data_IF_140916919622
#
_entry.id   IF_140916919622
#
_cell.length_a   1.000
_cell.length_b   1.000
_cell.length_c   1.000
_cell.angle_alpha   90.00
_cell.angle_beta   90.00
_cell.angle_gamma   90.00
#
_symmetry.space_group_name_H-M   'P 1'
#
loop_
_entity.id
_entity.type
_entity.pdbx_description
1 polymer ?
#
# COMPACT_ATOMS: atom_id res chain seq x y z
N UNK A 1 5.44 -4.67 14.76
CA UNK A 1 5.88 -5.96 13.97
C UNK A 1 6.91 -5.65 13.64
N UNK A 2 7.52 -4.80 12.91
CA UNK A 2 8.99 -4.17 12.39
C UNK A 2 9.96 -4.34 13.92
N UNK A 3 9.75 -3.72 14.97
CA UNK A 3 10.33 -4.12 16.44
C UNK A 3 10.68 -5.68 16.55
N UNK A 4 9.67 -6.31 16.74
CA UNK A 4 9.41 -7.53 16.86
C UNK A 4 9.86 -8.84 15.92
N UNK A 5 10.75 -7.91 14.48
CA UNK A 5 10.79 -8.51 13.80
C UNK A 5 12.65 -8.61 14.11
N UNK A 6 13.01 -7.57 14.25
CA UNK A 6 14.38 -6.87 14.90
C UNK A 6 14.67 -7.74 15.74
N UNK A 7 13.96 -7.30 17.23
CA UNK A 7 14.26 -7.89 18.40
C UNK A 7 14.27 -9.26 18.58
N UNK A 8 14.03 -10.12 17.79
CA UNK A 8 13.92 -11.56 17.62
C UNK A 8 15.00 -12.12 16.25
N UNK A 9 15.21 -11.08 15.71
CA UNK A 9 16.32 -11.33 14.47
C UNK A 9 16.05 -12.70 12.99
N UNK A 10 14.57 -12.34 13.34
CA UNK A 10 13.71 -13.51 11.94
C UNK A 10 13.60 -12.73 10.61
N UNK A 11 13.55 -13.77 9.83
CA UNK A 11 13.10 -13.38 8.62
C UNK A 11 11.87 -13.05 8.11
N UNK A 12 11.15 -11.62 7.92
CA UNK A 12 9.79 -11.41 7.52
C UNK A 12 9.90 -10.75 6.29
N UNK A 13 8.73 -11.69 5.35
CA UNK A 13 8.63 -11.14 4.16
C UNK A 13 7.09 -10.40 4.16
N UNK A 14 6.97 -9.37 3.73
CA UNK A 14 5.22 -9.41 3.20
C UNK A 14 4.45 -9.50 2.07
N UNK A 15 3.56 -9.57 1.70
CA UNK A 15 2.66 -10.07 0.32
C UNK A 15 3.17 -9.24 -0.41
N UNK A 16 3.92 -7.98 -0.57
CA UNK A 16 4.17 -7.38 -1.72
C UNK A 16 4.52 -8.05 -2.65
N UNK A 17 4.78 -9.19 -3.26
CA UNK A 17 4.85 -9.66 -4.37
C UNK A 17 5.38 -9.39 -5.89
N UNK A 18 4.88 -8.00 -5.86
CA UNK A 18 5.18 -6.89 -7.41
C UNK A 18 6.51 -6.77 -7.44
N UNK A 19 7.13 -6.70 -6.13
CA UNK A 19 8.60 -6.42 -6.37
C UNK A 19 9.30 -7.67 -6.88
N UNK A 20 8.98 -8.59 -6.92
CA UNK A 20 9.99 -10.20 -7.50
C UNK A 20 8.94 -10.91 -8.69
N UNK A 21 7.47 -10.73 -8.60
CA UNK A 21 6.64 -11.09 -9.69
C UNK A 21 6.19 -10.37 -11.09
N UNK A 22 5.64 -10.67 -12.01
CA UNK A 22 5.17 -10.13 -13.03
C UNK A 22 6.04 -10.10 -14.28
N UNK A 23 7.10 -10.82 -14.63
CA UNK A 23 8.03 -10.72 -15.27
C UNK A 23 9.27 -10.01 -14.84
N UNK A 24 9.49 -9.72 -13.66
CA UNK A 24 10.13 -8.60 -13.02
C UNK A 24 9.70 -7.25 -14.06
N UNK A 25 8.96 -7.07 -14.43
CA UNK A 25 8.53 -5.13 -14.88
C UNK A 25 8.56 -4.28 -13.64
N UNK A 26 7.82 -4.58 -12.64
CA UNK A 26 8.16 -3.84 -11.34
C UNK A 26 9.67 -2.91 -11.18
N UNK A 27 10.29 -4.44 -11.16
CA UNK A 27 11.71 -4.09 -10.56
C UNK A 27 12.41 -3.28 -11.67
N UNK A 28 12.18 -3.19 -12.45
CA UNK A 28 12.95 -3.05 -14.06
C UNK A 28 12.27 -1.70 -14.00
N UNK A 29 10.96 -1.32 -13.98
CA UNK A 29 10.91 0.05 -13.51
C UNK A 29 11.17 0.86 -12.37
N UNK A 30 11.68 -0.09 -11.31
CA UNK A 30 12.18 0.97 -10.40
C UNK A 30 13.61 1.21 -10.73
N UNK A 31 14.12 0.45 -10.99
CA UNK A 31 15.61 1.06 -11.57
C UNK A 31 15.61 1.37 -12.99
N UNK A 32 14.78 1.70 -14.01
CA UNK A 32 14.55 3.15 -14.55
C UNK A 32 14.77 4.21 -13.68
N UNK A 33 13.76 4.42 -13.07
CA UNK A 33 13.25 5.42 -12.56
C UNK A 33 14.82 5.82 -11.36
N UNK A 34 14.81 5.02 -10.49
CA UNK A 34 16.26 5.51 -9.81
C UNK A 34 17.46 5.56 -10.52
N UNK A 35 17.73 4.98 -12.06
CA UNK A 35 18.57 5.34 -12.69
C UNK A 35 18.58 6.33 -14.02
N UNK A 36 17.82 7.82 -13.21
CA UNK A 36 17.73 9.01 -13.86
C UNK A 36 16.82 8.59 -15.12
N UNK A 37 16.12 7.38 -15.75
CA UNK A 37 16.33 6.93 -17.15
C UNK A 37 15.33 8.19 -17.78
N UNK A 38 13.60 8.53 -16.39
CA UNK A 38 13.27 9.98 -16.92
C UNK A 38 13.21 11.13 -16.34
N UNK A 39 14.56 11.80 -15.92
CA UNK A 39 15.34 12.48 -15.25
C UNK A 39 15.00 13.03 -13.68
N UNK A 40 14.47 13.81 -13.43
CA UNK A 40 14.62 13.73 -11.84
C UNK A 40 12.66 13.99 -11.63
N UNK A 41 12.77 13.04 -10.90
CA UNK A 41 11.31 12.69 -10.39
C UNK A 41 10.47 13.35 -9.78
N UNK A 42 9.54 14.01 -10.38
CA UNK A 42 8.82 15.07 -9.81
C UNK A 42 7.28 14.21 -8.65
N UNK A 43 6.80 13.19 -9.62
CA UNK A 43 5.50 12.77 -8.65
C UNK A 43 5.31 11.85 -8.93
N UNK A 44 4.31 10.41 -8.21
CA UNK A 44 4.34 9.45 -8.04
C UNK A 44 2.60 9.92 -8.00
N UNK A 45 2.21 8.51 -8.99
CA UNK A 45 0.63 8.23 -9.12
C UNK A 45 0.22 7.00 -8.83
N UNK A 46 -0.26 6.44 -7.65
CA UNK A 46 -1.28 5.47 -7.54
C UNK A 46 -2.65 5.56 -7.85
N UNK A 47 -3.44 4.41 -8.67
CA UNK A 47 -4.11 4.73 -9.03
C UNK A 47 -4.75 3.14 -8.63
N UNK A 48 -5.08 3.53 -7.19
CA UNK A 48 -5.98 2.20 -6.78
C UNK A 48 -7.84 2.20 -6.30
N UNK A 49 -8.36 1.64 -6.23
CA UNK A 49 -9.94 1.59 -5.70
C UNK A 49 -9.71 2.51 -4.40
N UNK A 50 -11.12 2.61 -3.75
CA UNK A 50 -11.34 4.52 -3.25
C UNK A 50 -11.22 3.61 -1.83
N UNK A 51 -10.86 4.69 -0.61
CA UNK A 51 -11.21 4.61 0.97
C UNK A 51 -12.04 3.77 1.32
N UNK A 52 -12.33 3.08 2.52
CA UNK A 52 -13.50 2.34 3.06
C UNK A 52 -14.75 3.28 3.43
N UNK A 53 -15.55 2.39 3.07
CA UNK A 53 -17.18 2.70 3.74
C UNK A 53 -17.11 2.09 5.29
N UNK A 54 -18.62 2.67 6.10
CA UNK A 54 -19.14 2.09 7.26
C UNK A 54 -19.36 0.94 6.78
N UNK A 55 -19.45 -0.15 7.73
CA UNK A 55 -20.83 -1.09 7.20
C UNK A 55 -21.64 -1.13 7.89
N UNK A 56 -22.79 -0.82 6.78
CA UNK A 56 -24.30 -0.73 7.51
C UNK A 56 -24.88 -1.67 7.21
N UNK A 57 -24.89 -2.80 6.95
CA UNK A 57 -25.12 -3.77 6.38
C UNK A 57 -26.47 -4.94 7.40
N UNK A 58 -27.41 -5.11 6.84
CA UNK A 58 -28.14 -5.99 7.97
C UNK A 58 -28.05 -7.42 8.67
N UNK A 59 -28.37 -7.55 9.96
CA UNK A 59 -28.14 -8.72 10.55
C UNK A 59 -28.71 -9.76 9.61
N UNK A 60 -28.32 -10.60 9.61
CA UNK A 60 -28.65 -11.76 8.82
C UNK A 60 -28.49 -13.10 9.70
N UNK A 61 -28.92 -14.57 9.80
CA UNK A 61 -28.86 -15.64 10.99
C UNK A 61 -27.28 -16.49 9.93
N UNK A 62 -26.70 -16.65 11.33
CA UNK A 62 -25.13 -17.18 11.28
C UNK A 62 -25.44 -18.58 10.30
N UNK A 63 -24.97 -18.78 9.01
CA UNK A 63 -25.18 -19.98 8.94
C UNK A 63 -24.58 -21.16 9.98
N UNK A 64 -25.18 -22.51 10.00
CA UNK A 64 -24.35 -23.63 10.45
C UNK A 64 -22.73 -23.83 10.10
N UNK A 65 -22.08 -24.17 11.17
CA UNK A 65 -20.32 -24.02 10.61
C UNK A 65 -19.70 -23.23 10.81
N UNK A 66 -20.00 -21.92 10.54
CA UNK A 66 -19.89 -20.41 10.94
C UNK A 66 -19.50 -20.05 12.90
N UNK A 67 -18.34 -20.23 12.74
CA UNK A 67 -18.02 -19.00 14.17
C UNK A 67 -17.52 -17.85 13.67
N UNK A 68 -19.06 -16.76 13.54
CA UNK A 68 -18.76 -15.52 13.46
C UNK A 68 -18.37 -14.93 14.47
N UNK A 69 -17.82 -14.86 15.88
CA UNK A 69 -17.58 -14.55 16.49
C UNK A 69 -15.67 -14.54 16.51
N UNK A 70 -15.24 -15.75 16.18
CA UNK A 70 -13.66 -15.93 15.48
C UNK A 70 -13.55 -15.13 14.26
N UNK A 71 -14.35 -15.21 13.57
CA UNK A 71 -14.00 -14.64 11.73
C UNK A 71 -14.31 -12.96 12.27
N UNK A 72 -14.53 -12.32 13.15
CA UNK A 72 -14.87 -10.92 13.30
C UNK A 72 -12.84 -10.71 14.14
N UNK A 73 -13.02 -11.25 15.05
CA UNK A 73 -12.01 -11.29 15.19
C UNK A 73 -11.76 -9.98 16.45
N UNK A 74 -10.90 -9.47 15.72
CA UNK A 74 -10.51 -7.95 16.87
C UNK A 74 -11.63 -6.92 16.35
N UNK A 75 -12.30 -7.05 15.36
CA UNK A 75 -13.12 -5.86 14.90
C UNK A 75 -14.26 -5.82 15.69
N UNK A 76 -15.50 -4.41 15.57
CA UNK A 76 -16.60 -4.48 16.72
C UNK A 76 -17.38 -5.37 16.44
N UNK A 77 -17.48 -5.96 17.35
CA UNK A 77 -19.00 -6.93 17.42
C UNK A 77 -20.38 -6.56 16.41
N UNK A 78 -20.58 -7.21 15.22
CA UNK A 78 -21.91 -7.10 14.84
C UNK A 78 -22.57 -8.39 14.10
N UNK A 79 -23.79 -8.12 13.52
CA UNK A 79 -24.97 -9.56 13.04
C UNK A 79 -23.79 -10.00 11.69
N UNK A 80 -24.26 -11.08 11.33
CA UNK A 80 -23.48 -11.94 10.24
C UNK A 80 -24.15 -11.22 9.32
N UNK A 81 -23.51 -10.81 8.13
CA UNK A 81 -24.18 -10.64 6.78
C UNK A 81 -23.22 -11.75 5.83
N UNK A 82 -24.09 -12.44 4.79
CA UNK A 82 -23.44 -13.24 4.01
C UNK A 82 -22.35 -12.36 2.68
N UNK A 83 -22.58 -10.97 2.30
CA UNK A 83 -21.60 -10.11 2.15
C UNK A 83 -20.47 -10.07 2.57
N UNK A 84 -20.26 -10.02 3.77
CA UNK A 84 -19.01 -10.29 4.78
C UNK A 84 -18.06 -11.62 4.33
N UNK A 85 -19.06 -12.55 4.32
CA UNK A 85 -18.48 -14.02 4.59
C UNK A 85 -19.75 -14.65 3.75
N UNK A 86 -19.26 -15.05 2.57
CA UNK A 86 -19.92 -15.25 1.73
C UNK A 86 -19.85 -17.15 1.78
N UNK A 87 -20.48 -18.03 1.16
CA UNK A 87 -20.57 -19.42 1.35
C UNK A 87 -19.66 -20.10 0.10
N UNK A 88 -19.62 -19.10 -0.92
CA UNK A 88 -18.51 -19.07 -1.81
C UNK A 88 -17.39 -18.53 -2.34
N UNK A 89 -16.26 -18.48 -1.23
CA UNK A 89 -15.12 -17.92 -1.67
C UNK A 89 -14.40 -18.04 -2.47
N UNK A 90 -14.09 -18.94 -2.98
CA UNK A 90 -13.32 -19.76 -4.25
C UNK A 90 -13.76 -18.84 -5.79
N UNK A 91 -14.52 -18.53 -5.93
CA UNK A 91 -15.45 -17.75 -7.28
C UNK A 91 -15.51 -16.23 -6.73
N UNK A 92 -15.09 -15.89 -5.42
CA UNK A 92 -15.69 -14.53 -4.79
C UNK A 92 -14.72 -13.66 -4.52
N UNK A 93 -14.57 -12.15 -4.85
CA UNK A 93 -13.72 -11.45 -3.43
C UNK A 93 -14.45 -10.83 -2.98
N UNK A 94 -14.52 -11.60 -1.67
CA UNK A 94 -15.34 -11.14 -0.54
C UNK A 94 -15.03 -9.11 0.10
N UNK A 95 -16.79 -8.44 0.12
CA UNK A 95 -16.39 -7.34 -0.06
C UNK A 95 -16.81 -6.77 1.50
N UNK A 96 -15.93 -7.62 2.52
CA UNK A 96 -15.61 -7.03 3.66
C UNK A 96 -14.35 -6.05 3.60
N UNK A 97 -13.46 -6.29 2.28
CA UNK A 97 -12.58 -5.47 2.21
C UNK A 97 -12.82 -4.16 1.99
N UNK A 98 -14.13 -3.81 1.49
CA UNK A 98 -15.06 -2.20 1.50
C UNK A 98 -15.19 -1.35 2.21
N UNK A 99 -15.10 -2.22 3.73
CA UNK A 99 -16.02 -1.82 5.02
C UNK A 99 -14.98 -1.39 6.07
N UNK A 100 -15.00 -0.08 6.59
CA UNK A 100 -14.00 -0.08 7.70
C UNK A 100 -13.44 -0.76 8.61
N UNK A 101 -14.69 -1.00 9.19
CA UNK A 101 -14.12 -2.48 9.95
C UNK A 101 -13.61 -3.21 9.77
N UNK A 102 -13.49 -3.75 8.88
CA UNK A 102 -12.78 -5.19 8.98
C UNK A 102 -11.46 -4.83 8.11
N UNK A 103 -11.67 -3.49 7.01
CA UNK A 103 -10.48 -3.26 6.02
C UNK A 103 -10.51 -1.76 6.00
N UNK A 104 -9.09 -1.69 5.18
CA UNK A 104 -8.99 -0.23 4.82
C UNK A 104 -9.34 0.15 3.73
N UNK A 105 -10.80 -0.29 2.90
CA UNK A 105 -10.72 -0.05 2.12
C UNK A 105 -9.62 -0.52 0.41
N UNK A 106 -10.18 -0.71 -0.92
CA UNK A 106 -9.45 -1.09 -2.10
C UNK A 106 -8.68 0.00 -1.87
N UNK A 107 -8.37 1.17 -1.45
CA UNK A 107 -7.07 1.47 -0.97
C UNK A 107 -6.19 1.33 -0.21
N UNK A 108 -6.08 0.42 0.15
CA UNK A 108 -5.65 -0.33 1.17
C UNK A 108 -5.18 -1.61 0.57
N UNK A 109 -6.20 -2.17 0.45
CA UNK A 109 -6.32 -3.69 0.07
C UNK A 109 -5.06 -3.75 -1.37
N UNK A 110 -5.36 -2.91 -2.54
CA UNK A 110 -4.29 -2.74 -3.60
C UNK A 110 -3.33 -1.84 -3.70
N UNK A 111 -3.85 -0.73 -2.93
CA UNK A 111 -2.28 0.37 -2.10
C UNK A 111 -1.29 -0.41 -1.74
N UNK A 112 -1.32 -1.33 -1.02
CA UNK A 112 -0.15 -2.31 -0.23
C UNK A 112 0.62 -2.89 -1.35
N UNK A 113 -0.26 -3.13 -2.94
CA UNK A 113 0.64 -3.07 -3.75
C UNK A 113 1.47 -2.07 -4.59
N UNK A 114 1.14 -1.25 -4.73
CA UNK A 114 0.57 0.23 -5.51
C UNK A 114 1.35 1.26 -5.01
N UNK A 115 1.37 1.53 -3.87
CA UNK A 115 2.39 2.49 -3.14
C UNK A 115 3.64 1.75 -2.77
N UNK A 116 3.47 0.62 -2.60
CA UNK A 116 5.04 -0.06 -2.64
C UNK A 116 5.65 0.16 -3.70
N UNK A 117 4.85 0.11 -4.94
CA UNK A 117 6.03 0.29 -6.38
C UNK A 117 6.41 1.83 -5.89
N UNK A 118 5.62 2.47 -5.67
CA UNK A 118 5.75 4.02 -5.59
C UNK A 118 6.74 4.63 -4.49
N UNK A 119 6.89 3.78 -3.11
CA UNK A 119 8.26 4.11 -2.49
C UNK A 119 9.26 3.26 -2.92
N UNK A 120 9.07 2.07 -3.33
CA UNK A 120 10.07 1.56 -3.36
C UNK A 120 11.02 2.19 -4.94
N UNK A 121 9.93 2.90 -5.81
CA UNK A 121 11.17 3.47 -6.95
C UNK A 121 11.58 4.98 -6.40
N UNK A 122 10.79 5.57 -5.24
CA UNK A 122 11.62 6.73 -4.32
C UNK A 122 12.60 6.45 -3.83
N UNK A 123 13.09 5.16 -3.45
CA UNK A 123 13.93 4.85 -2.72
C UNK A 123 13.80 5.47 -0.91
N UNK A 124 12.39 5.24 -0.86
CA UNK A 124 11.33 5.45 0.40
C UNK A 124 11.10 4.91 1.04
N UNK A 125 11.83 3.19 1.29
CA UNK A 125 11.12 2.20 1.86
C UNK A 125 11.86 2.54 3.58
N UNK A 126 12.24 3.51 3.90
CA UNK A 126 12.41 3.66 5.39
C UNK A 126 11.93 5.01 6.30
N UNK A 127 10.98 5.62 4.98
CA UNK A 127 10.32 6.82 5.71
C UNK A 127 8.91 7.33 4.92
N UNK A 128 8.50 8.49 4.99
CA UNK A 128 7.16 8.45 4.78
C UNK A 128 6.93 9.92 3.94
N UNK A 129 5.51 10.69 3.88
CA UNK A 129 5.38 11.74 3.34
C UNK A 129 4.91 12.55 4.42
N UNK A 130 5.77 13.94 4.74
CA UNK A 130 5.59 15.09 5.70
C UNK A 130 4.49 15.60 5.97
N UNK A 131 3.29 15.91 4.87
CA UNK A 131 2.11 16.68 4.55
C UNK A 131 1.24 15.74 3.92
N UNK A 132 0.24 15.77 4.18
CA UNK A 132 -0.82 14.86 3.29
C UNK A 132 -2.36 16.32 3.19
N UNK A 133 -2.57 16.25 2.16
CA UNK A 133 -3.30 17.27 1.44
C UNK A 133 -4.73 16.63 0.67
N UNK A 134 -5.58 16.54 1.26
CA UNK A 134 -6.84 16.25 1.14
C UNK A 134 -7.47 16.89 -0.14
N UNK A 135 -8.50 16.21 -1.09
CA UNK A 135 -9.01 16.67 -2.65
C UNK A 135 -9.56 18.12 -1.99
N UNK A 136 -9.93 19.19 -2.65
CA UNK A 136 -10.60 20.35 -2.69
C UNK A 136 -12.14 19.57 -2.92
N UNK A 137 -13.31 20.45 -2.77
CA UNK A 137 -14.64 20.54 -2.96
C UNK A 137 -14.73 19.87 -4.49
N UNK A 138 -15.36 18.91 -4.74
CA UNK A 138 -15.50 18.65 -5.69
C UNK A 138 -14.12 17.57 -6.92
N UNK A 139 -12.92 17.22 -5.82
CA UNK A 139 -11.81 16.61 -6.20
C UNK A 139 -11.62 15.44 -5.57
N UNK A 140 -11.54 14.29 -6.30
CA UNK A 140 -10.91 13.16 -5.93
C UNK A 140 -9.12 12.61 -5.46
N UNK A 141 -8.36 13.70 -5.87
CA UNK A 141 -7.27 13.34 -5.63
C UNK A 141 -6.68 13.80 -4.26
N UNK A 142 -5.98 13.21 -3.37
CA UNK A 142 -5.52 13.52 -2.11
C UNK A 142 -3.85 13.39 -2.53
N UNK A 143 -3.22 14.42 -2.14
CA UNK A 143 -1.69 14.56 -2.38
C UNK A 143 -0.85 14.42 -0.80
N UNK A 144 0.07 13.57 -0.93
CA UNK A 144 0.91 13.73 -0.17
C UNK A 144 2.00 13.90 -0.24
N UNK A 145 3.01 14.74 0.19
CA UNK A 145 3.91 15.62 -0.09
C UNK A 145 5.14 14.80 0.86
N UNK A 146 6.53 14.58 0.47
CA UNK A 146 7.77 13.80 0.87
C UNK A 146 8.42 15.30 1.16
N UNK A 147 9.74 15.04 1.77
CA UNK A 147 10.63 16.18 2.56
C UNK A 147 11.60 16.61 1.52
N UNK A 148 11.36 15.76 0.65
CA UNK A 148 12.42 16.11 -1.05
C UNK A 148 11.57 16.71 -1.95
N UNK A 149 10.22 17.07 -1.51
CA UNK A 149 9.38 17.69 -2.44
C UNK A 149 8.54 16.74 -3.39
N UNK A 150 8.84 15.54 -3.47
CA UNK A 150 8.36 14.59 -4.28
C UNK A 150 6.71 14.79 -4.18
N UNK A 151 6.08 14.10 -4.70
CA UNK A 151 4.37 14.39 -4.46
C UNK A 151 3.89 12.79 -4.78
N UNK A 152 3.23 12.32 -3.75
CA UNK A 152 2.58 10.76 -4.10
C UNK A 152 1.11 11.50 -3.92
N UNK A 153 0.47 11.07 -5.04
CA UNK A 153 -1.16 11.62 -5.71
C UNK A 153 -1.89 9.89 -6.01
N UNK A 154 -2.85 9.96 -4.70
CA UNK A 154 -4.03 9.08 -5.23
C UNK A 154 -4.83 9.49 -5.51
N UNK A 155 -5.10 8.49 -7.02
CA UNK A 155 -6.25 9.08 -7.88
C UNK A 155 -6.04 8.33 -9.11
N UNK A 156 -7.05 8.48 -10.18
CA UNK A 156 -6.93 8.02 -11.43
C UNK A 156 -6.47 9.03 -12.17
N UNK A 157 -5.92 8.83 -13.84
CA UNK A 157 -5.79 9.79 -14.57
C UNK A 157 -6.32 8.96 -15.90
N UNK A 158 -6.86 9.73 -16.88
CA UNK A 158 -7.45 9.04 -18.70
C UNK A 158 -6.32 8.62 -19.46
N UNK A 159 -4.73 9.19 -18.73
CA UNK A 159 -3.95 9.34 -19.49
C UNK A 159 -3.19 7.76 -19.46
N UNK A 160 -3.48 6.73 -18.78
CA UNK A 160 -2.63 5.87 -18.35
C UNK A 160 -3.46 4.45 -17.64
N UNK A 161 -3.08 3.33 -18.01
CA UNK A 161 -3.59 2.01 -18.05
C UNK A 161 -4.46 1.80 -15.96
N UNK A 162 -3.62 3.08 -15.45
CA UNK A 162 -3.44 3.13 -14.10
C UNK A 162 -2.19 1.95 -13.27
N UNK A 163 -2.42 1.80 -12.08
CA UNK A 163 -1.33 0.87 -11.50
C UNK A 163 -0.65 1.73 -10.50
N UNK A 164 0.68 1.98 -10.53
CA UNK A 164 1.51 3.32 -10.27
C UNK A 164 2.55 3.89 -11.33
N UNK A 165 2.25 5.28 -11.33
CA UNK A 165 3.01 6.03 -12.76
C UNK A 165 3.85 6.84 -11.95
N UNK A 166 5.44 7.06 -12.42
CA UNK A 166 6.28 8.06 -12.23
C UNK A 166 6.71 8.93 -13.33
N UNK A 167 6.40 10.27 -12.85
CA UNK A 167 6.57 11.65 -13.55
C UNK A 167 7.72 11.91 -13.72
N UNK A 168 8.64 12.35 -14.20
CA UNK A 168 9.88 12.87 -14.22
C UNK A 168 10.14 14.07 -15.13
N UNK A 169 11.43 14.91 -15.57
CA UNK A 169 11.55 15.97 -16.32
C UNK A 169 11.71 15.54 -17.30
N UNK A 170 12.01 14.24 -17.85
CA UNK A 170 12.31 13.68 -19.06
C UNK A 170 11.46 12.42 -19.59
N UNK A 171 10.64 12.16 -18.62
CA UNK A 171 9.41 11.37 -19.27
C UNK A 171 8.69 10.48 -18.14
N UNK A 172 7.88 9.53 -18.33
CA UNK A 172 7.04 9.06 -17.49
C UNK A 172 7.21 7.53 -17.44
N UNK A 173 6.63 6.78 -16.51
CA UNK A 173 6.58 5.16 -16.51
C UNK A 173 5.75 4.65 -15.91
N UNK A 174 4.74 4.10 -16.30
CA UNK A 174 3.46 3.39 -15.89
C UNK A 174 3.95 2.43 -15.89
N UNK A 175 3.24 1.11 -14.42
CA UNK A 175 3.30 0.11 -14.50
C UNK A 175 2.19 -0.82 -13.62
N UNK A 176 1.61 -1.46 -14.08
CA UNK A 176 0.86 -2.15 -13.63
C UNK A 176 0.60 -4.11 -14.11
N UNK A 177 0.02 -4.64 -13.06
CA UNK A 177 -0.20 -6.18 -13.41
C UNK A 177 0.08 -6.85 -14.78
N UNK A 178 -0.91 -5.83 -15.65
CA UNK A 178 -1.03 -6.25 -17.11
C UNK A 178 -0.01 -5.32 -17.75
N UNK A 179 -0.78 -3.98 -18.06
CA UNK A 179 0.02 -2.81 -18.75
C UNK A 179 1.32 -2.40 -18.45
N UNK A 180 2.62 -2.00 -19.20
CA UNK A 180 3.64 -1.82 -19.06
C UNK A 180 3.95 -0.40 -19.71
N UNK A 181 4.12 0.80 -19.96
CA UNK A 181 4.15 1.69 -20.76
C UNK A 181 5.08 2.56 -20.18
N UNK A 182 5.23 3.48 -20.97
CA UNK A 182 6.26 4.51 -21.28
C UNK A 182 6.26 5.54 -22.17
N UNK A 183 6.59 7.01 -21.87
CA UNK A 183 6.43 8.47 -22.63
C UNK A 183 8.44 8.85 -22.34
N UNK A 184 9.22 8.93 -23.04
CA UNK A 184 9.29 8.27 -24.92
C UNK A 184 8.78 6.58 -24.62
N UNK A 185 8.10 5.78 -25.42
CA UNK A 185 8.47 4.39 -25.33
C UNK A 185 10.04 3.97 -25.51
N UNK A 186 10.59 4.39 -26.21
CA UNK A 186 11.83 3.38 -26.05
C UNK A 186 13.04 3.64 -24.28
N UNK A 187 11.86 4.10 -23.09
CA UNK A 187 12.86 4.28 -22.17
C UNK A 187 12.54 2.88 -21.63
N UNK A 188 11.61 2.05 -22.44
CA UNK A 188 11.36 0.20 -21.76
C UNK A 188 12.42 -0.03 -22.40
N UNK A 189 12.41 0.01 -23.47
CA UNK A 189 13.57 -0.93 -24.75
C UNK A 189 15.10 -0.98 -24.38
N UNK A 190 15.51 0.09 -24.16
CA UNK A 190 17.27 0.01 -24.93
C UNK A 190 17.59 1.71 -23.67
N UNK A 191 17.19 1.63 -22.56
CA UNK A 191 17.98 2.61 -21.53
C UNK A 191 19.10 1.63 -20.42
N UNK A 192 19.83 1.62 -20.42
CA UNK A 192 21.20 0.89 -19.61
C UNK A 192 20.77 1.46 -17.96
N UNK A 193 20.41 1.17 -17.36
CA UNK A 193 19.74 1.21 -15.81
C UNK A 193 21.58 0.85 -15.16
N UNK A 194 21.62 1.93 -14.47
CA UNK A 194 22.99 2.02 -13.27
C UNK A 194 22.84 1.53 -11.86
N UNK A 195 21.80 1.58 -11.64
CA UNK A 195 21.08 0.35 -10.71
C UNK A 195 20.11 -0.43 -10.58
N UNK A 196 20.94 -1.67 -9.95
CA UNK A 196 20.89 -3.08 -10.04
C UNK A 196 19.99 -3.46 -9.18
N UNK A 197 18.98 -4.22 -8.74
CA UNK A 197 18.30 -4.79 -7.83
C UNK A 197 18.77 -5.86 -7.88
N UNK A 198 18.51 -6.80 -6.89
CA UNK A 198 18.44 -8.49 -6.72
C UNK A 198 17.19 -8.64 -7.38
N UNK A 199 17.26 -9.91 -7.96
CA UNK A 199 16.19 -10.67 -8.54
C UNK A 199 16.44 -12.07 -8.43
N UNK A 200 15.40 -12.00 -7.49
CA UNK A 200 15.02 -13.47 -7.34
C UNK A 200 14.56 -14.27 -8.27
N UNK A 201 13.72 -15.33 -8.23
CA UNK A 201 13.17 -16.00 -9.01
C UNK A 201 11.84 -16.16 -8.98
N UNK A 202 11.81 -15.97 -7.58
CA UNK A 202 10.02 -15.47 -7.72
C UNK A 202 10.31 -15.58 -5.85
N UNK A 203 8.71 -14.91 -5.51
CA UNK A 203 8.50 -14.01 -4.64
C UNK A 203 8.38 -15.07 -2.71
N UNK A 204 8.61 -16.49 -3.41
CA UNK A 204 8.55 -17.22 -2.23
C UNK A 204 9.83 -17.79 -2.23
N UNK A 205 10.94 -18.16 -2.91
CA UNK A 205 12.42 -18.48 -3.28
C UNK A 205 12.85 -16.90 -2.69
N UNK A 206 12.90 -16.32 -2.87
CA UNK A 206 13.32 -14.55 -2.28
C UNK A 206 13.45 -15.23 -0.95
N UNK A 207 11.95 -15.48 0.01
CA UNK A 207 11.87 -15.46 1.48
C UNK A 207 12.92 -16.45 1.84
N UNK A 208 12.51 -17.50 1.32
CA UNK A 208 13.51 -18.91 1.92
C UNK A 208 14.67 -18.87 1.82
N UNK A 209 15.12 -18.19 0.43
CA UNK A 209 17.09 -17.75 0.21
C UNK A 209 17.42 -17.01 1.17
N UNK A 210 16.65 -16.02 1.38
CA UNK A 210 16.67 -15.02 2.69
C UNK A 210 16.93 -15.70 4.38
N UNK A 211 15.99 -16.19 4.29
CA UNK A 211 16.05 -17.86 5.81
C UNK A 211 17.53 -18.31 5.90
N UNK A 212 17.86 -18.60 4.48
CA UNK A 212 19.11 -19.41 4.68
C UNK A 212 20.42 -18.84 4.70
N UNK A 213 20.08 -17.54 4.16
CA UNK A 213 21.33 -16.65 3.93
C UNK A 213 21.82 -15.23 5.30
N UNK A 214 20.53 -15.36 5.83
CA UNK A 214 20.77 -14.14 6.94
C UNK A 214 20.24 -12.97 5.77
N UNK A 215 20.10 -12.57 4.95
CA UNK A 215 19.71 -11.66 4.27
C UNK A 215 18.29 -10.78 4.36
N UNK A 216 18.13 -9.82 4.25
CA UNK A 216 16.44 -9.49 3.83
C UNK A 216 15.74 -9.29 2.69
N UNK A 217 14.93 -10.03 2.57
CA UNK A 217 13.75 -10.41 1.78
C UNK A 217 13.84 -9.11 0.51
N UNK A 218 13.46 -9.00 -0.47
CA UNK A 218 12.88 -7.72 -1.22
C UNK A 218 11.38 -7.10 -0.08
N UNK A 219 10.75 -7.43 -0.03
CA UNK A 219 9.60 -7.32 0.54
C UNK A 219 9.46 -7.32 2.09
N UNK A 220 10.52 -6.56 2.78
CA UNK A 220 10.67 -6.86 4.24
C UNK A 220 10.05 -5.93 4.86
N UNK A 221 10.00 -6.64 6.33
CA UNK A 221 8.98 -6.15 7.13
C UNK A 221 8.73 -4.55 7.02
N UNK A 222 9.99 -3.54 6.87
CA UNK A 222 9.73 -1.84 7.26
C UNK A 222 9.43 -1.78 6.04
N UNK A 223 9.31 -1.67 4.83
CA UNK A 223 9.44 -1.69 3.48
C UNK A 223 7.58 -1.77 3.49
N UNK A 224 7.38 -3.11 4.27
CA UNK A 224 5.75 -3.69 4.14
C UNK A 224 5.44 -2.15 5.46
N UNK A 225 5.77 -2.06 6.45
CA UNK A 225 5.18 -0.99 7.79
C UNK A 225 5.18 0.63 7.35
N UNK A 226 6.42 0.56 6.45
CA UNK A 226 5.84 2.30 5.51
C UNK A 226 4.82 2.73 4.41
N UNK A 227 4.63 1.13 3.26
CA UNK A 227 3.39 1.03 2.30
C UNK A 227 2.05 0.79 3.17
N UNK A 228 2.07 -0.04 4.00
CA UNK A 228 0.81 0.10 5.26
C UNK A 228 0.24 1.56 5.69
N UNK A 229 1.31 2.15 6.26
CA UNK A 229 0.72 3.29 6.95
C UNK A 229 0.87 4.39 5.68
N UNK A 230 1.06 4.19 4.70
CA UNK A 230 1.05 5.49 3.63
C UNK A 230 -0.20 4.83 3.31
N UNK A 231 -1.03 3.79 3.31
CA UNK A 231 -2.08 4.02 2.94
C UNK A 231 -3.22 3.86 3.92
N UNK A 232 -2.51 3.94 5.42
CA UNK A 232 -3.56 4.67 6.56
C UNK A 232 -3.72 6.20 6.63
N UNK A 233 -2.59 7.04 6.40
CA UNK A 233 -2.34 8.30 6.22
C UNK A 233 -3.41 8.55 5.11
N UNK A 234 -3.39 8.21 3.65
CA UNK A 234 -4.48 8.46 3.12
C UNK A 234 -5.68 8.19 3.27
N UNK A 235 -6.15 7.08 4.19
CA UNK A 235 -7.30 6.91 4.42
C UNK A 235 -7.52 8.22 5.28
N UNK A 236 -7.05 8.41 6.47
CA UNK A 236 -7.04 9.53 7.40
C UNK A 236 -7.30 10.69 7.10
N UNK A 237 -6.04 11.08 5.56
CA UNK A 237 -6.86 12.35 4.74
C UNK A 237 -7.69 12.41 4.21
N UNK A 238 -8.60 11.62 3.75
CA UNK A 238 -9.56 11.45 3.13
C UNK A 238 -10.82 11.56 4.30
N UNK A 239 -10.78 11.13 5.66
CA UNK A 239 -11.71 11.16 6.37
C UNK A 239 -11.61 12.45 7.15
N UNK A 240 -10.64 12.44 7.29
CA UNK A 240 -10.64 14.27 8.15
C UNK A 240 -10.58 15.67 7.00
N UNK A 241 -10.45 15.45 5.93
CA UNK A 241 -10.44 16.66 4.96
C UNK A 241 -9.92 17.83 5.34
N UNK A 242 -8.83 17.83 5.50
CA UNK A 242 -8.28 19.13 6.06
C UNK A 242 -6.60 18.71 5.95
N UNK A 243 -5.90 19.90 5.47
CA UNK A 243 -4.41 19.45 5.41
C UNK A 243 -4.06 19.16 7.21
N UNK A 244 -2.65 17.87 6.68
CA UNK A 244 -2.20 17.06 8.31
C UNK A 244 -0.81 17.27 7.83
N UNK A 245 -0.24 17.68 9.09
CA UNK A 245 1.31 17.28 9.57
C UNK A 245 1.81 16.28 9.90
N UNK A 246 2.83 15.67 9.02
CA UNK A 246 2.85 14.03 9.82
C UNK A 246 4.62 13.72 9.96
N UNK A 247 5.01 13.61 11.22
CA UNK A 247 6.58 13.02 11.62
C UNK A 247 6.65 11.68 10.92
N UNK A 248 7.41 11.27 10.33
CA UNK A 248 7.78 9.83 9.53
C UNK A 248 8.53 9.13 10.24
N UNK A 249 9.43 10.11 11.13
CA UNK A 249 10.38 9.44 12.55
C UNK A 249 9.61 9.01 13.66
N UNK A 250 8.71 9.75 13.82
CA UNK A 250 7.98 9.43 15.94
C UNK A 250 6.25 8.60 15.09
N UNK A 251 6.50 8.53 13.40
CA UNK A 251 4.90 8.14 13.04
C UNK A 251 3.89 8.32 14.36
N UNK A 252 3.49 9.71 14.16
CA UNK A 252 2.35 10.72 14.06
C UNK A 252 2.15 12.42 13.69
N UNK A 253 1.10 12.96 13.80
CA UNK A 253 0.32 13.75 13.24
C UNK A 253 1.39 15.43 14.51
N UNK A 254 1.85 15.95 13.83
CA UNK A 254 2.28 16.89 14.51
C UNK A 254 1.31 17.99 15.06
N UNK A 255 1.13 17.84 16.49
CA UNK A 255 0.06 18.90 16.88
C UNK A 255 -1.63 18.70 16.85
N UNK A 256 -1.75 17.55 16.43
CA UNK A 256 -3.22 16.72 16.00
C UNK A 256 -3.32 15.82 16.94
N UNK A 257 -4.33 16.05 17.64
CA UNK A 257 -4.79 15.08 18.37
C UNK A 257 -5.72 13.89 18.19
N UNK A 258 -7.25 14.91 17.62
CA UNK A 258 -7.49 14.07 16.70
C UNK A 258 -7.49 12.87 15.90
N UNK A 259 -6.33 13.43 14.42
CA UNK A 259 -6.13 12.28 13.40
C UNK A 259 -5.17 11.37 14.24
N UNK A 260 -4.21 11.96 15.45
CA UNK A 260 -3.64 10.64 16.53
C UNK A 260 -4.07 9.70 16.85
N UNK A 261 -5.50 10.00 17.09
CA UNK A 261 -6.84 9.10 17.97
C UNK A 261 -6.57 7.90 16.08
N UNK A 262 -6.79 8.23 15.23
CA UNK A 262 -7.34 7.56 14.19
C UNK A 262 -6.05 6.63 13.50
N UNK A 263 -4.62 6.45 13.87
CA UNK A 263 -3.81 5.40 14.13
C UNK A 263 -4.22 4.61 14.64
N UNK A 264 -4.89 4.74 15.32
CA UNK A 264 -4.93 2.95 16.01
C UNK A 264 -6.61 2.91 16.05
N UNK A 265 -6.91 1.37 16.03
CA UNK A 265 -8.64 1.02 16.33
C UNK A 265 -8.75 0.22 17.62
N UNK A 266 -9.78 0.42 17.99
CA UNK A 266 -10.38 0.26 19.34
C UNK A 266 -10.68 -1.29 19.00
N UNK A 267 -10.11 -2.37 19.91
CA UNK A 267 -9.93 -4.00 19.55
C UNK A 267 -11.33 -4.33 20.63
N UNK A 268 -11.64 -5.37 20.59
CA UNK A 268 -12.64 -5.90 21.51
C UNK A 268 -11.32 -6.47 22.24
N UNK A 269 -11.84 -6.77 23.75
CA UNK A 269 -11.26 -6.91 25.31
C UNK A 269 -10.58 -8.60 24.71
N UNK A 270 -11.38 -9.27 24.10
CA UNK A 270 -10.78 -10.46 24.24
C UNK A 270 -9.83 -11.06 23.37
N UNK A 271 -9.26 -10.51 22.20
CA UNK A 271 -8.76 -10.17 20.99
C UNK A 271 -7.23 -9.27 21.78
N UNK A 272 -7.54 -8.63 22.62
CA UNK A 272 -6.06 -7.89 23.22
C UNK A 272 -4.66 -8.57 23.38
N UNK A 273 -4.48 -10.23 23.24
CA UNK A 273 -3.57 -10.59 24.05
C UNK A 273 -3.21 -11.43 22.51
N UNK A 274 -2.34 -9.99 21.69
CA UNK A 274 -1.23 -10.63 20.87
C UNK A 274 -0.27 -9.72 21.18
#
# INVERSE_FOLDING_TARGET
>A
MADAVKENKVVFQTGSQQRTEYGGKFRRTVELVRSGAIGELKQVRVCVGSSPVPCNLPTEPVPKGIDWDAWQGPAPQRGFNKILCPDDVHNHFPKWRLYREYCNGMLADMGAHHFDIGQWGMDADDTGPVKIIPPEKGELELRMIYANGIEVIHGRTPDWAGGTIFYGTEGTISVNRGPWESDPESLLEDYETTVKLHQPKNHHDDWIDCIHSGDLPMAHVEAGHRTASLCQLCNIGYELRRELTWDPKKEKFVGDKEANKLTDRKRRKKWYRV
#
